data_IF_396988242592
#
_entry.id   IF_396988242592
#
_cell.length_a   1.000
_cell.length_b   1.000
_cell.length_c   1.000
_cell.angle_alpha   90.00
_cell.angle_beta   90.00
_cell.angle_gamma   90.00
#
_symmetry.space_group_name_H-M   'P 1'
#
loop_
_entity.id
_entity.type
_entity.pdbx_description
1 polymer ?
#
# COMPACT_ATOMS: atom_id res chain seq x y z
N UNK A 1 -1.97 -1.38 7.47
CA UNK A 1 -1.69 -2.47 6.75
C UNK A 1 -1.45 -2.46 5.47
N UNK A 2 -0.49 -3.46 4.89
CA UNK A 2 -0.23 -3.60 3.77
C UNK A 2 0.28 -5.10 3.11
N UNK A 3 0.14 -5.11 1.93
CA UNK A 3 0.80 -6.68 1.37
C UNK A 3 2.39 -6.72 0.59
N UNK A 4 2.91 -7.31 1.59
CA UNK A 4 4.48 -7.49 1.29
C UNK A 4 4.17 -8.73 -0.01
N UNK A 5 4.99 -8.14 -0.82
CA UNK A 5 5.81 -9.50 -1.68
C UNK A 5 7.21 -10.05 -1.50
N UNK A 6 7.24 -11.34 -1.59
CA UNK A 6 8.85 -11.33 -1.03
C UNK A 6 9.19 -12.51 -2.48
N UNK A 7 10.26 -12.44 -3.03
CA UNK A 7 10.65 -13.09 -4.14
C UNK A 7 10.83 -15.04 -3.58
N UNK A 8 10.51 -15.64 -4.07
CA UNK A 8 10.92 -17.09 -3.91
C UNK A 8 10.86 -17.63 -5.30
N UNK A 9 12.04 -18.85 -4.81
CA UNK A 9 12.39 -19.24 -6.26
C UNK A 9 11.27 -19.98 -7.09
N UNK A 10 11.17 -19.22 -8.58
CA UNK A 10 10.08 -19.33 -9.28
C UNK A 10 9.02 -18.36 -9.10
N UNK A 11 8.71 -18.24 -8.34
CA UNK A 11 7.43 -17.42 -7.83
C UNK A 11 7.31 -16.08 -6.20
N UNK A 12 6.56 -15.40 -6.32
CA UNK A 12 6.05 -14.41 -5.56
C UNK A 12 5.24 -15.24 -4.32
N UNK A 13 5.73 -15.35 -2.84
CA UNK A 13 4.79 -15.00 -1.44
C UNK A 13 4.46 -13.82 -1.35
N UNK A 14 3.45 -13.85 -0.78
CA UNK A 14 2.98 -12.94 0.00
C UNK A 14 2.34 -12.72 1.06
N UNK A 15 2.35 -11.81 1.73
CA UNK A 15 2.05 -11.63 3.16
C UNK A 15 1.48 -10.15 3.71
N UNK A 16 0.56 -10.31 4.71
CA UNK A 16 -0.36 -9.46 4.92
C UNK A 16 0.59 -8.72 5.98
N UNK A 17 1.11 -7.20 6.22
CA UNK A 17 1.99 -7.28 7.28
C UNK A 17 1.21 -5.48 8.06
N UNK A 18 1.76 -5.15 9.00
CA UNK A 18 1.35 -4.05 9.14
C UNK A 18 2.49 -3.39 9.48
N UNK A 19 3.03 -1.57 9.88
CA UNK A 19 4.26 -0.87 10.30
C UNK A 19 3.82 -1.02 11.56
N UNK A 20 4.66 -0.19 12.57
CA UNK A 20 4.69 -0.24 13.61
C UNK A 20 5.67 0.69 14.21
N UNK A 21 5.85 1.52 15.20
CA UNK A 21 6.69 2.64 15.06
C UNK A 21 7.40 1.82 16.85
N UNK A 22 8.71 1.51 16.40
CA UNK A 22 9.54 0.90 17.32
C UNK A 22 10.64 1.85 17.82
N UNK A 23 10.84 2.83 18.27
CA UNK A 23 11.83 4.14 18.84
C UNK A 23 13.48 3.73 18.44
N UNK A 24 13.85 3.98 17.83
CA UNK A 24 13.41 5.40 16.77
C UNK A 24 13.31 4.69 15.39
N UNK A 25 12.66 3.81 15.19
CA UNK A 25 12.34 3.21 13.82
C UNK A 25 10.90 2.93 13.67
N UNK A 26 10.62 2.72 12.77
CA UNK A 26 9.21 2.12 12.23
C UNK A 26 9.93 0.57 11.64
N UNK A 27 9.23 -0.18 12.23
CA UNK A 27 9.69 -1.89 11.72
C UNK A 27 8.07 -2.03 11.17
N UNK A 28 8.22 -3.37 10.64
CA UNK A 28 7.09 -4.21 10.30
C UNK A 28 6.82 -5.47 10.79
N UNK A 29 5.71 -6.18 10.83
CA UNK A 29 5.07 -7.22 12.04
C UNK A 29 4.63 -7.50 10.83
N UNK A 30 4.55 -9.19 9.99
CA UNK A 30 3.27 -9.89 10.10
C UNK A 30 2.66 -10.36 10.43
N UNK A 31 0.99 -10.32 9.89
CA UNK A 31 -0.34 -10.45 10.39
C UNK A 31 -0.44 -12.04 9.83
N UNK A 32 -0.78 -12.23 8.87
CA UNK A 32 -1.36 -12.82 8.08
C UNK A 32 -0.10 -13.73 6.65
N UNK A 33 0.27 -14.62 6.76
CA UNK A 33 1.20 -15.52 5.31
C UNK A 33 -0.19 -15.95 4.57
N UNK A 34 -0.16 -15.15 3.22
CA UNK A 34 -1.32 -14.88 2.15
C UNK A 34 -0.69 -16.44 1.15
N UNK A 35 0.63 -16.45 1.52
CA UNK A 35 0.52 -17.59 0.08
C UNK A 35 1.06 -17.16 -1.08
N UNK A 36 1.09 -18.33 -2.34
CA UNK A 36 1.50 -17.69 -3.51
C UNK A 36 0.33 -16.91 -4.27
N UNK A 37 -1.05 -17.37 -3.58
CA UNK A 37 -2.02 -17.28 -4.14
C UNK A 37 -2.56 -16.10 -3.61
N UNK A 38 -2.78 -15.12 -3.36
CA UNK A 38 -3.60 -13.95 -2.85
C UNK A 38 -4.78 -13.72 -3.96
N UNK A 39 -5.44 -14.42 -4.93
CA UNK A 39 -6.35 -14.34 -5.44
C UNK A 39 -7.56 -15.05 -4.91
N UNK A 40 -6.95 -16.25 -4.25
CA UNK A 40 -7.91 -17.46 -3.44
C UNK A 40 -8.60 -16.75 -2.17
N UNK A 41 -8.57 -15.54 -2.17
CA UNK A 41 -9.30 -14.54 -1.20
C UNK A 41 -10.13 -13.64 -1.35
N UNK A 42 -10.60 -13.72 -2.85
CA UNK A 42 -11.60 -13.16 -3.49
C UNK A 42 -12.71 -13.79 -4.03
N UNK A 43 -13.91 -13.65 -3.33
CA UNK A 43 -15.34 -14.58 -3.97
C UNK A 43 -15.40 -13.49 -4.78
N UNK A 44 -15.94 -13.82 -6.43
CA UNK A 44 -16.85 -12.97 -7.06
C UNK A 44 -18.31 -13.68 -7.23
N UNK A 45 -19.02 -12.37 -7.05
CA UNK A 45 -20.29 -13.08 -7.28
C UNK A 45 -21.07 -12.49 -8.54
N UNK A 46 -20.24 -11.64 -9.52
CA UNK A 46 -20.34 -11.17 -10.85
C UNK A 46 -19.13 -10.55 -11.49
N UNK A 47 -18.92 -10.24 -12.53
CA UNK A 47 -17.65 -9.78 -12.69
C UNK A 47 -17.02 -8.12 -11.93
N UNK A 48 -17.90 -7.96 -11.39
CA UNK A 48 -17.56 -6.62 -10.82
C UNK A 48 -17.84 -6.31 -9.28
N UNK A 49 -19.17 -7.49 -8.72
CA UNK A 49 -19.19 -7.95 -7.64
C UNK A 49 -18.28 -8.75 -6.92
N UNK A 50 -17.45 -8.40 -5.83
CA UNK A 50 -16.79 -9.77 -5.52
C UNK A 50 -16.85 -9.56 -3.83
N UNK A 51 -16.27 -10.12 -2.95
CA UNK A 51 -16.16 -10.21 -1.51
C UNK A 51 -14.63 -10.41 -1.20
N UNK A 52 -13.69 -9.89 -0.09
CA UNK A 52 -12.81 -10.46 0.21
C UNK A 52 -13.14 -11.49 1.88
N UNK A 53 -12.17 -12.55 1.64
CA UNK A 53 -12.35 -13.46 2.33
C UNK A 53 -11.72 -13.88 3.70
N UNK A 54 -11.10 -12.17 4.21
CA UNK A 54 -9.98 -12.21 5.38
C UNK A 54 -10.79 -11.50 6.95
N UNK A 55 -12.26 -11.33 6.36
CA UNK A 55 -12.48 -10.11 7.28
C UNK A 55 -12.54 -10.94 8.49
N UNK A 56 -13.43 -12.17 8.73
CA UNK A 56 -13.43 -13.20 10.23
C UNK A 56 -12.15 -13.74 10.48
N UNK A 57 -11.10 -13.81 9.94
CA UNK A 57 -9.52 -14.24 9.82
C UNK A 57 -9.05 -13.19 10.92
N UNK A 58 -9.23 -11.81 10.44
CA UNK A 58 -8.31 -10.43 10.90
C UNK A 58 -9.15 -10.71 12.13
N UNK A 59 -10.36 -10.18 12.30
CA UNK A 59 -10.98 -10.51 13.24
C UNK A 59 -10.65 -11.21 15.01
N UNK A 60 -10.47 -12.16 14.34
CA UNK A 60 -10.13 -13.36 15.30
C UNK A 60 -8.44 -13.04 15.74
N UNK A 61 -8.06 -12.15 14.88
CA UNK A 61 -6.16 -12.43 15.25
C UNK A 61 -6.35 -10.50 16.17
N UNK A 62 -7.37 -9.90 16.36
CA UNK A 62 -7.74 -8.33 16.89
C UNK A 62 -7.86 -7.35 15.77
N UNK A 63 -7.68 -7.39 14.70
CA UNK A 63 -7.72 -6.39 13.81
C UNK A 63 -9.26 -5.99 13.06
N UNK A 64 -9.64 -5.14 13.26
CA UNK A 64 -11.15 -4.68 12.85
C UNK A 64 -10.47 -3.92 11.84
N UNK A 65 -10.70 -4.69 10.77
CA UNK A 65 -11.15 -4.45 8.82
C UNK A 65 -12.20 -4.02 8.13
N UNK A 66 -12.49 -3.11 6.86
CA UNK A 66 -13.47 -3.25 6.23
C UNK A 66 -13.11 -3.88 5.21
N UNK A 67 -14.62 -3.85 4.55
CA UNK A 67 -14.27 -4.43 2.85
C UNK A 67 -13.52 -3.49 2.51
N UNK A 68 -13.80 -2.35 2.08
CA UNK A 68 -13.04 -1.28 1.55
C UNK A 68 -11.65 -1.19 1.69
N UNK A 69 -11.49 -1.21 3.05
CA UNK A 69 -9.55 -1.25 3.37
C UNK A 69 -9.14 -2.63 2.95
N UNK A 70 -9.93 -3.96 2.77
CA UNK A 70 -9.72 -5.00 2.61
C UNK A 70 -9.60 -4.60 0.42
N UNK A 71 -10.03 -4.14 -0.10
CA UNK A 71 -10.71 -4.17 -1.50
C UNK A 71 -9.37 -3.33 -1.92
N UNK A 72 -8.76 -2.33 -1.17
CA UNK A 72 -7.61 -1.52 -1.75
C UNK A 72 -6.23 -2.41 -1.09
N UNK A 73 -6.38 -3.25 -0.19
CA UNK A 73 -4.99 -4.07 -0.02
C UNK A 73 -5.20 -5.22 -1.49
N UNK A 74 -6.05 -5.64 -1.48
CA UNK A 74 -6.53 -6.54 -2.51
C UNK A 74 -6.61 -6.16 -4.14
N UNK A 75 -6.75 -4.77 -4.09
CA UNK A 75 -6.55 -4.03 -5.70
C UNK A 75 -5.61 -4.70 -6.89
N UNK A 76 -4.14 -5.15 -6.61
CA UNK A 76 -3.46 -5.21 -7.37
C UNK A 76 -4.10 -6.86 -8.00
N UNK A 77 -4.74 -7.35 -7.37
CA UNK A 77 -5.44 -9.15 -7.50
C UNK A 77 -6.29 -9.54 -7.90
N UNK A 78 -7.09 -7.96 -8.32
CA UNK A 78 -8.67 -7.88 -8.70
C UNK A 78 -8.24 -8.29 -10.48
N UNK A 79 -9.58 -8.84 -10.69
CA UNK A 79 -9.86 -9.26 -11.90
C UNK A 79 -9.71 -7.66 -12.66
N UNK A 80 -9.72 -7.05 -14.37
CA UNK A 80 -9.27 -6.25 -15.05
C UNK A 80 -10.81 -5.65 -15.03
N UNK A 81 -11.62 -5.72 -14.81
CA UNK A 81 -12.79 -5.34 -14.93
C UNK A 81 -13.33 -4.55 -13.55
N UNK A 82 -13.39 -5.14 -12.52
CA UNK A 82 -13.43 -4.79 -11.23
C UNK A 82 -12.21 -4.01 -11.06
N UNK A 83 -11.27 -3.71 -10.63
CA UNK A 83 -10.20 -2.84 -11.38
C UNK A 83 -10.43 -1.41 -11.82
N UNK A 84 -11.32 -1.56 -13.09
CA UNK A 84 -11.69 -0.57 -13.78
C UNK A 84 -12.84 0.27 -13.31
N UNK A 85 -13.90 -0.99 -12.58
CA UNK A 85 -14.80 -0.02 -12.00
C UNK A 85 -14.92 0.76 -11.02
N UNK A 86 -13.77 0.17 -10.14
CA UNK A 86 -13.18 0.46 -8.67
C UNK A 86 -12.23 1.87 -9.64
N UNK A 87 -11.43 1.59 -10.11
CA UNK A 87 -10.71 3.33 -10.22
C UNK A 87 -11.92 4.35 -11.56
N UNK A 88 -12.85 3.68 -11.61
CA UNK A 88 -14.03 5.12 -12.34
C UNK A 88 -14.99 5.32 -11.45
N UNK A 89 -15.06 4.39 -10.20
CA UNK A 89 -16.13 4.70 -9.18
C UNK A 89 -15.28 5.82 -7.67
N UNK A 90 -14.47 5.12 -7.98
CA UNK A 90 -13.37 6.40 -7.14
C UNK A 90 -12.33 7.04 -7.57
N UNK A 91 -13.67 7.73 -8.39
CA UNK A 91 -13.51 10.03 -8.41
C UNK A 91 -12.42 10.13 -7.31
N UNK A 92 -11.84 11.14 -7.58
CA UNK A 92 -11.03 11.38 -6.52
C UNK A 92 -11.46 12.48 -5.89
N UNK A 93 -12.92 11.90 -5.03
CA UNK A 93 -13.63 12.93 -3.94
C UNK A 93 -12.70 13.98 -3.41
N UNK A 94 -12.97 14.93 -3.09
CA UNK A 94 -12.70 16.04 -2.83
C UNK A 94 -12.56 15.85 -1.38
N UNK A 95 -12.51 14.70 -0.33
CA UNK A 95 -11.73 14.70 0.58
C UNK A 95 -10.37 15.41 0.58
N UNK A 96 -11.29 16.14 1.15
CA UNK A 96 -10.15 17.75 1.73
C UNK A 96 -8.88 16.48 2.54
N UNK A 97 -7.80 15.50 1.84
CA UNK A 97 -7.15 14.77 2.41
C UNK A 97 -6.43 15.41 3.38
N UNK A 98 -6.65 15.62 4.87
CA UNK A 98 -6.04 16.03 6.25
C UNK A 98 -4.93 16.37 5.67
N UNK A 99 -4.17 17.35 5.28
CA UNK A 99 -2.40 17.98 4.93
C UNK A 99 -2.32 17.38 6.34
N UNK A 100 -1.98 16.06 6.19
CA UNK A 100 -1.17 15.59 7.28
C UNK A 100 0.68 16.71 7.41
N UNK A 101 0.45 17.18 8.59
CA UNK A 101 1.75 18.16 8.76
C UNK A 101 2.90 16.93 8.74
N UNK A 102 3.57 17.11 7.94
CA UNK A 102 5.38 16.11 7.62
C UNK A 102 6.26 17.24 7.42
N UNK A 103 6.96 16.82 8.10
CA UNK A 103 8.63 17.34 8.25
C UNK A 103 9.50 16.41 7.34
N UNK A 104 9.63 17.02 5.83
CA UNK A 104 11.17 16.27 5.22
C UNK A 104 12.34 15.38 5.89
N UNK A 105 12.54 15.77 7.20
CA UNK A 105 13.47 15.24 8.51
C UNK A 105 12.56 13.97 8.52
N UNK A 106 11.58 13.71 8.68
CA UNK A 106 10.86 12.43 9.20
C UNK A 106 11.11 11.40 7.65
N UNK A 107 11.69 11.79 6.77
CA UNK A 107 11.67 11.16 5.79
C UNK A 107 12.89 11.11 5.32
N UNK A 108 13.43 9.46 4.53
CA UNK A 108 15.03 9.50 4.04
C UNK A 108 15.03 10.13 2.96
N UNK A 109 16.20 11.37 2.59
CA UNK A 109 16.27 12.09 1.18
C UNK A 109 16.18 10.56 0.38
N UNK A 110 16.49 9.85 0.02
CA UNK A 110 17.19 8.43 -0.71
C UNK A 110 14.80 8.25 -1.15
N UNK A 111 14.50 8.13 -0.17
CA UNK A 111 13.03 7.92 -0.58
C UNK A 111 11.92 8.56 -1.21
N UNK A 112 12.75 9.93 -0.80
CA UNK A 112 12.34 11.37 -1.69
C UNK A 112 12.67 11.47 -3.11
N UNK A 113 13.88 11.16 -3.11
CA UNK A 113 14.15 11.15 -4.28
C UNK A 113 13.83 9.90 -5.65
N UNK A 114 13.57 8.86 -5.12
CA UNK A 114 12.66 7.34 -5.70
C UNK A 114 11.40 8.14 -6.17
N UNK A 115 10.65 8.45 -4.77
CA UNK A 115 9.28 9.13 -5.15
C UNK A 115 9.15 10.13 -6.50
N UNK A 116 9.71 11.06 -6.43
CA UNK A 116 10.22 12.40 -7.06
C UNK A 116 10.18 11.60 -8.60
N UNK A 117 11.54 10.94 -8.79
CA UNK A 117 11.85 10.31 -9.94
C UNK A 117 10.59 9.23 -10.78
N UNK A 118 9.83 8.55 -9.82
CA UNK A 118 8.78 7.84 -9.95
C UNK A 118 7.07 8.44 -10.59
N UNK A 119 7.31 9.48 -10.28
CA UNK A 119 6.35 11.13 -10.24
C UNK A 119 6.33 11.78 -11.44
N UNK A 120 7.72 12.20 -11.54
CA UNK A 120 7.80 13.09 -12.43
C UNK A 120 9.02 12.47 -13.54
N UNK A 121 9.54 11.72 -13.62
CA UNK A 121 9.99 11.34 -14.71
C UNK A 121 10.99 11.61 -14.65
N UNK A 122 11.65 12.49 -13.85
CA UNK A 122 13.17 13.85 -13.89
C UNK A 122 14.62 12.64 -13.56
N UNK A 123 15.16 13.08 -14.28
CA UNK A 123 16.89 12.75 -14.43
C UNK A 123 17.82 13.09 -13.18
N UNK A 124 17.28 14.29 -12.55
CA UNK A 124 17.79 15.22 -11.71
C UNK A 124 16.81 15.53 -10.71
N UNK A 125 16.61 14.42 -9.75
CA UNK A 125 15.87 14.89 -8.23
C UNK A 125 16.05 15.87 -7.34
N UNK A 126 17.19 15.67 -7.22
CA UNK A 126 18.14 16.19 -6.15
C UNK A 126 18.00 18.13 -6.40
N UNK A 127 17.30 18.64 -7.31
CA UNK A 127 16.98 20.18 -7.01
C UNK A 127 15.79 19.98 -6.80
N UNK A 128 14.80 19.32 -6.19
CA UNK A 128 13.39 19.19 -6.00
C UNK A 128 13.71 18.48 -4.56
N UNK A 129 14.46 18.31 -3.58
CA UNK A 129 14.42 17.12 -2.90
C UNK A 129 13.77 18.13 -1.46
N UNK A 130 13.87 19.04 -1.44
CA UNK A 130 13.72 20.26 -0.10
C UNK A 130 12.20 20.65 -0.08
N UNK A 131 11.79 20.45 -1.56
CA UNK A 131 10.59 21.23 -1.72
C UNK A 131 9.11 19.98 -0.90
N UNK A 132 8.30 20.47 -0.07
CA UNK A 132 7.55 19.20 0.67
C UNK A 132 6.16 19.72 0.29
N UNK A 133 6.31 18.64 -1.28
CA UNK A 133 5.38 18.15 -1.72
C UNK A 133 3.85 17.23 -1.03
N UNK A 134 2.97 17.37 -1.31
CA UNK A 134 2.22 16.95 -0.59
C UNK A 134 1.81 15.34 -0.63
N UNK A 135 2.27 14.99 -2.09
CA UNK A 135 2.28 13.05 -2.08
C UNK A 135 3.38 12.88 -1.19
N UNK A 136 4.14 13.15 -0.49
CA UNK A 136 5.55 12.71 0.26
C UNK A 136 5.63 12.78 1.58
N UNK A 137 3.71 12.88 2.19
CA UNK A 137 3.41 12.49 3.26
C UNK A 137 2.64 11.15 3.06
N UNK A 138 2.57 10.85 1.58
CA UNK A 138 2.34 9.00 1.67
C UNK A 138 3.38 8.19 2.00
N UNK A 139 4.78 8.73 2.45
CA UNK A 139 5.87 8.31 2.65
C UNK A 139 6.14 8.28 4.19
N UNK A 140 5.12 8.99 4.88
CA UNK A 140 5.71 9.16 6.64
C UNK A 140 4.53 7.95 6.89
N UNK A 141 5.72 7.34 8.44
CA UNK A 141 4.33 6.69 9.25
C UNK A 141 4.61 4.88 8.55
N UNK A 142 5.80 4.71 7.67
CA UNK A 142 6.17 3.34 6.72
C UNK A 142 7.15 2.65 7.30
N UNK A 143 7.34 1.33 7.40
CA UNK A 143 8.59 1.11 7.54
C UNK A 143 9.22 0.77 6.51
N UNK A 144 10.57 0.32 6.33
CA UNK A 144 11.15 0.36 5.08
C UNK A 144 10.57 -0.89 3.92
N UNK A 145 10.08 -1.93 4.77
CA UNK A 145 9.35 -2.82 3.81
C UNK A 145 8.01 -2.56 3.28
N UNK A 146 7.25 -1.52 3.87
CA UNK A 146 6.82 -1.09 3.17
C UNK A 146 6.69 -0.40 2.28
N UNK A 147 7.50 0.54 2.48
CA UNK A 147 7.79 2.12 1.52
C UNK A 147 8.27 0.93 0.04
N UNK A 148 8.94 -0.68 0.04
CA UNK A 148 9.72 -1.15 -1.42
C UNK A 148 8.44 -1.65 -1.40
N UNK A 149 7.37 -2.10 -0.90
CA UNK A 149 6.00 -2.66 -1.40
C UNK A 149 4.99 -1.45 -2.31
N UNK A 150 4.97 -0.46 -1.61
CA UNK A 150 4.40 0.67 -2.16
C UNK A 150 5.55 1.74 -3.55
N UNK A 151 6.47 1.64 -3.87
CA UNK A 151 7.33 2.31 -4.66
C UNK A 151 7.23 0.73 -6.10
N UNK A 152 6.96 -0.51 -5.25
CA UNK A 152 7.06 -1.39 -6.47
C UNK A 152 5.24 -1.89 -6.74
N UNK A 153 4.69 -1.09 -6.38
CA UNK A 153 3.41 -0.94 -7.04
C UNK A 153 2.78 0.47 -7.67
N UNK A 154 3.84 1.35 -7.81
CA UNK A 154 3.91 2.64 -8.23
C UNK A 154 3.71 2.63 -9.54
#
# INVERSE_FOLDING_TARGET
>A
MYVARRPVAGHYEYSLKESYYEAPYWKSKTILNLGPTPEDYITYYSEVAFSIDLEDKLEKLGYKVDQWELEKLFFRFLNPEAQRIINQFTRPQSLKKVRKKFSLKEIHPFDIKRRLVLKFGISNPEKFIDIPYPFLSELCEKSRDELENYFWDL
#
